data_IF_609640676944
#
_entry.id   IF_609640676944
#
_cell.length_a   1.000
_cell.length_b   1.000
_cell.length_c   1.000
_cell.angle_alpha   90.00
_cell.angle_beta   90.00
_cell.angle_gamma   90.00
#
_symmetry.space_group_name_H-M   'P 1'
#
loop_
_entity.id
_entity.type
_entity.pdbx_description
1 polymer ?
#
# COMPACT_ATOMS: atom_id res chain seq x y z
N UNK A 1 -18.96 -7.77 -11.28
CA UNK A 1 -17.81 -7.00 -11.50
C UNK A 1 -17.46 -6.77 -12.77
N UNK A 2 -17.09 -5.68 -13.42
CA UNK A 2 -17.88 -5.28 -14.85
C UNK A 2 -15.94 -6.20 -15.62
N UNK A 3 -15.63 -6.92 -14.89
CA UNK A 3 -14.23 -7.08 -15.51
C UNK A 3 -13.11 -6.38 -15.93
N UNK A 4 -13.59 -4.80 -15.30
CA UNK A 4 -12.22 -4.16 -15.11
C UNK A 4 -10.95 -4.43 -14.37
N UNK A 5 -9.57 -3.98 -14.73
CA UNK A 5 -8.42 -4.66 -13.79
C UNK A 5 -7.60 -2.89 -14.00
N UNK A 6 -7.26 -2.99 -12.46
CA UNK A 6 -6.55 -1.72 -11.87
C UNK A 6 -4.57 -2.37 -12.17
N UNK A 7 -4.03 -1.39 -12.55
CA UNK A 7 -2.38 -1.65 -12.96
C UNK A 7 -2.26 -0.25 -11.55
N UNK A 8 -0.87 -0.83 -10.82
CA UNK A 8 -0.18 0.03 -9.73
C UNK A 8 0.80 -0.23 -10.34
N UNK A 9 1.88 1.31 -10.86
CA UNK A 9 3.15 1.10 -11.46
C UNK A 9 3.86 1.94 -10.76
N UNK A 10 5.05 1.61 -10.17
CA UNK A 10 6.04 2.22 -9.26
C UNK A 10 6.53 3.36 -10.36
N UNK A 11 6.75 4.52 -10.47
CA UNK A 11 7.41 5.69 -11.10
C UNK A 11 8.54 6.53 -10.61
N UNK A 12 9.77 6.61 -10.90
CA UNK A 12 10.51 7.28 -10.55
C UNK A 12 10.81 8.67 -11.19
N UNK A 13 10.95 9.56 -9.93
CA UNK A 13 10.91 10.72 -9.96
C UNK A 13 12.60 10.75 -9.84
N UNK A 14 13.21 12.04 -10.40
CA UNK A 14 14.64 11.99 -10.84
C UNK A 14 14.56 13.50 -10.71
N UNK A 15 15.74 13.83 -10.05
CA UNK A 15 16.54 14.96 -10.14
C UNK A 15 16.99 16.01 -11.09
N UNK A 16 17.09 17.08 -11.32
CA UNK A 16 17.54 17.87 -12.38
C UNK A 16 18.83 17.18 -13.30
N UNK A 17 19.36 16.48 -12.52
CA UNK A 17 20.81 15.89 -12.67
C UNK A 17 20.26 14.32 -13.18
N UNK A 18 19.24 13.97 -13.66
CA UNK A 18 18.76 12.66 -13.65
C UNK A 18 18.90 11.46 -12.85
N UNK A 19 19.25 11.72 -11.43
CA UNK A 19 19.13 11.00 -10.52
C UNK A 19 17.91 10.35 -9.82
N UNK A 20 17.85 9.31 -9.44
CA UNK A 20 16.44 8.51 -8.95
C UNK A 20 16.18 9.32 -7.47
N UNK A 21 15.43 9.75 -7.03
CA UNK A 21 15.52 9.92 -5.48
C UNK A 21 14.24 9.72 -5.05
N UNK A 22 13.45 9.49 -5.35
CA UNK A 22 11.72 8.99 -4.79
C UNK A 22 11.07 7.77 -6.03
N UNK A 23 9.73 6.88 -5.31
CA UNK A 23 8.64 6.72 -6.06
C UNK A 23 7.73 7.65 -6.06
N UNK A 24 6.91 7.70 -7.06
CA UNK A 24 5.00 7.62 -7.18
C UNK A 24 4.25 6.87 -7.53
N UNK A 25 3.36 6.28 -7.85
CA UNK A 25 2.33 5.22 -8.16
C UNK A 25 1.97 6.13 -9.16
N UNK A 26 1.82 5.64 -10.99
CA UNK A 26 1.00 5.87 -11.69
C UNK A 26 0.00 4.29 -11.53
N UNK A 27 -1.20 5.10 -11.43
CA UNK A 27 -2.39 4.28 -11.73
C UNK A 27 -2.87 3.85 -13.20
N UNK A 28 -3.11 2.61 -13.88
CA UNK A 28 -3.88 2.47 -14.89
C UNK A 28 -5.22 1.24 -14.58
N UNK A 29 -6.28 2.50 -15.22
CA UNK A 29 -7.36 1.04 -15.92
C UNK A 29 -7.30 0.84 -17.43
N UNK A 30 -7.36 -0.78 -16.86
CA UNK A 30 -7.73 -1.40 -18.27
C UNK A 30 -6.72 -0.51 -19.61
N UNK A 31 -5.60 -0.37 -19.08
CA UNK A 31 -4.39 0.01 -19.50
C UNK A 31 -4.24 1.73 -19.94
N UNK A 32 -5.65 2.48 -19.36
CA UNK A 32 -5.67 4.22 -19.32
C UNK A 32 -5.43 4.48 -18.02
N UNK A 33 -4.42 5.82 -18.32
CA UNK A 33 -4.16 6.03 -17.01
C UNK A 33 -5.40 7.06 -16.72
N UNK A 34 -5.10 6.91 -15.24
CA UNK A 34 -6.53 6.36 -14.23
C UNK A 34 -6.25 7.75 -13.47
N UNK A 35 -4.62 8.10 -12.72
CA UNK A 35 -3.90 8.62 -11.88
C UNK A 35 -2.80 8.65 -11.13
N UNK A 36 -2.08 9.35 -10.90
CA UNK A 36 -1.26 9.78 -9.98
C UNK A 36 -1.08 9.81 -8.64
N UNK A 37 -0.06 8.95 -7.41
CA UNK A 37 -0.65 9.07 -6.16
C UNK A 37 0.22 9.00 -5.71
N UNK A 38 0.80 9.41 -4.27
CA UNK A 38 1.69 8.49 -3.34
C UNK A 38 3.16 9.38 -3.56
N UNK A 39 3.12 10.67 -3.63
CA UNK A 39 4.77 10.91 -3.82
C UNK A 39 5.52 10.53 -2.64
N UNK A 40 6.65 10.17 -2.51
CA UNK A 40 7.49 9.40 -1.94
C UNK A 40 7.33 8.06 -1.04
N UNK A 41 6.17 7.68 -1.41
CA UNK A 41 5.35 6.18 -0.87
C UNK A 41 6.47 5.09 -0.78
N UNK A 42 7.37 4.76 -1.55
CA UNK A 42 7.98 3.92 -1.45
C UNK A 42 8.34 3.21 -0.51
N UNK A 43 9.62 4.11 0.69
CA UNK A 43 9.45 3.99 2.14
C UNK A 43 8.07 3.53 2.83
N UNK A 44 7.30 3.89 2.77
CA UNK A 44 5.76 3.69 3.52
C UNK A 44 5.29 2.63 2.70
N UNK A 45 5.64 2.34 1.53
CA UNK A 45 4.84 1.05 1.13
C UNK A 45 5.80 -0.26 1.26
N UNK A 46 7.01 0.13 1.40
CA UNK A 46 7.53 -1.24 1.92
C UNK A 46 7.49 -1.74 3.62
N UNK A 47 7.19 -0.12 4.23
CA UNK A 47 6.80 -0.53 5.85
C UNK A 47 5.51 -1.40 5.95
N UNK A 48 4.36 -1.09 5.17
CA UNK A 48 3.27 -1.92 4.95
C UNK A 48 3.43 -3.43 4.78
N UNK A 49 4.24 -3.49 3.35
CA UNK A 49 4.32 -4.53 3.03
C UNK A 49 4.96 -5.98 3.80
N UNK A 50 5.73 -5.51 4.91
CA UNK A 50 6.87 -6.11 5.55
C UNK A 50 5.55 -6.07 7.48
N UNK A 51 4.95 -4.97 7.57
CA UNK A 51 3.97 -5.46 8.13
C UNK A 51 2.67 -6.20 7.99
N UNK A 52 2.30 -6.44 7.34
CA UNK A 52 1.36 -7.54 6.49
C UNK A 52 2.10 -9.16 6.42
N UNK A 53 3.27 -8.88 5.92
CA UNK A 53 4.45 -10.32 6.48
C UNK A 53 4.23 -10.69 7.87
N UNK A 54 4.91 -9.52 8.65
CA UNK A 54 4.95 -10.04 10.07
C UNK A 54 3.73 -10.35 10.70
N UNK A 55 2.80 -9.80 10.17
CA UNK A 55 0.98 -9.99 11.00
C UNK A 55 0.42 -11.14 10.61
N UNK A 56 0.95 -11.47 9.44
CA UNK A 56 0.58 -13.69 8.83
C UNK A 56 1.57 -14.46 9.47
N UNK A 57 2.79 -14.05 10.36
CA UNK A 57 3.53 -14.95 10.85
C UNK A 57 3.10 -15.31 11.95
N UNK A 58 2.59 -14.53 12.90
CA UNK A 58 2.08 -13.90 14.24
C UNK A 58 0.68 -14.60 14.69
N UNK A 59 0.15 -16.01 15.01
CA UNK A 59 -0.37 -16.52 15.53
C UNK A 59 -1.28 -15.25 16.58
N UNK A 60 -2.14 -14.39 16.15
CA UNK A 60 -3.07 -13.76 16.77
C UNK A 60 -4.46 -14.16 17.18
N UNK A 61 -5.38 -12.86 17.28
CA UNK A 61 -6.55 -13.68 17.63
C UNK A 61 -7.35 -13.90 16.43
N UNK A 62 -6.73 -14.14 15.47
CA UNK A 62 -7.04 -14.51 14.14
C UNK A 62 -6.93 -15.72 13.47
N UNK A 63 -7.15 -17.01 13.45
CA UNK A 63 -7.26 -18.56 13.19
C UNK A 63 -6.81 -18.75 11.99
N UNK A 64 -7.27 -18.23 10.93
CA UNK A 64 -6.91 -18.29 9.66
C UNK A 64 -5.51 -17.56 9.07
N UNK A 65 -4.43 -17.73 8.74
CA UNK A 65 -4.09 -16.22 8.48
C UNK A 65 -4.16 -15.72 7.22
N UNK A 66 -5.02 -16.13 6.40
CA UNK A 66 -5.72 -15.11 5.45
C UNK A 66 -6.36 -13.71 5.98
N UNK A 67 -6.85 -13.78 7.36
CA UNK A 67 -7.37 -13.00 7.95
C UNK A 67 -6.06 -12.30 8.65
N UNK A 68 -4.75 -12.59 9.16
CA UNK A 68 -4.19 -11.97 9.76
C UNK A 68 -3.81 -10.61 8.78
N UNK A 69 -3.73 -9.62 9.66
CA UNK A 69 -3.43 -8.25 9.19
C UNK A 69 -2.99 -7.26 10.32
N UNK A 70 -1.92 -6.59 9.80
CA UNK A 70 -1.51 -5.68 10.92
C UNK A 70 -2.72 -5.16 12.06
N UNK A 71 -2.10 -5.23 13.26
CA UNK A 71 -3.37 -4.27 15.02
C UNK A 71 -3.22 -3.33 14.73
N UNK A 72 -4.21 -2.09 14.95
CA UNK A 72 -4.36 -1.00 15.63
C UNK A 72 -4.58 0.18 14.41
N UNK A 73 -5.17 0.01 13.24
CA UNK A 73 -5.92 0.70 11.81
C UNK A 73 -6.10 -0.23 10.84
N UNK A 74 -7.46 0.02 10.56
CA UNK A 74 -8.64 -0.42 9.76
C UNK A 74 -8.05 0.29 8.50
N UNK A 75 -7.67 1.05 8.30
CA UNK A 75 -6.53 1.62 7.17
C UNK A 75 -4.91 1.95 7.16
N UNK A 76 -4.70 0.46 6.18
CA UNK A 76 -3.21 0.65 6.22
C UNK A 76 -2.15 1.70 5.67
N UNK A 77 -3.12 2.38 4.55
CA UNK A 77 -2.54 3.76 3.66
C UNK A 77 -4.06 4.20 2.62
N UNK A 78 -3.33 5.53 3.02
CA UNK A 78 -3.84 6.33 1.77
C UNK A 78 -3.49 7.33 0.81
N UNK A 79 -3.24 6.66 -0.20
CA UNK A 79 -2.31 7.62 -0.99
C UNK A 79 -3.23 8.30 -1.93
N UNK A 80 -2.51 9.82 -1.96
CA UNK A 80 -3.51 10.82 -2.94
C UNK A 80 -2.13 11.70 -3.57
N UNK A 81 -3.05 11.96 -4.72
CA UNK A 81 -2.30 13.26 -5.54
C UNK A 81 -1.99 14.84 -4.33
N UNK A 82 -0.82 15.15 -4.65
CA UNK A 82 -0.71 16.13 -4.29
C UNK A 82 -0.08 16.92 -5.27
N UNK A 83 -1.23 18.22 -5.87
CA UNK A 83 -0.36 19.12 -6.66
C UNK A 83 0.32 20.20 -5.26
N UNK A 84 1.52 21.13 -6.00
CA UNK A 84 2.16 22.19 -5.22
C UNK A 84 0.84 23.35 -5.22
N UNK A 85 -0.37 23.13 -6.06
CA UNK A 85 -1.46 23.91 -6.32
C UNK A 85 -2.41 23.18 -5.99
N UNK A 86 -3.45 23.35 -5.43
CA UNK A 86 -4.53 23.02 -4.62
C UNK A 86 -6.28 22.63 -5.42
N UNK A 87 -5.48 21.77 -6.52
CA UNK A 87 -6.80 21.55 -7.43
C UNK A 87 -6.95 19.85 -7.00
N UNK A 88 -8.10 19.75 -5.89
CA UNK A 88 -8.41 18.21 -5.90
C UNK A 88 -8.90 17.53 -7.41
N UNK A 89 -8.35 16.44 -6.95
CA UNK A 89 -9.70 15.53 -8.07
C UNK A 89 -8.67 14.71 -8.78
N UNK A 90 -7.28 14.09 -8.47
CA UNK A 90 -6.58 13.69 -9.60
C UNK A 90 -5.72 12.54 -9.42
N UNK A 91 -6.69 11.34 -7.96
CA UNK A 91 -6.01 10.61 -8.05
C UNK A 91 -6.11 9.50 -6.14
N UNK A 92 -7.03 8.58 -5.91
CA UNK A 92 -7.11 8.71 -4.82
C UNK A 92 -6.54 6.67 -4.92
N UNK A 93 -5.33 6.48 -4.24
CA UNK A 93 -5.37 4.62 -3.64
C UNK A 93 -5.57 4.51 -2.49
N UNK A 94 -6.23 3.54 -1.63
CA UNK A 94 -6.74 3.54 -0.41
C UNK A 94 -6.54 1.82 0.10
N UNK A 95 -6.09 1.69 0.89
CA UNK A 95 -6.76 0.11 1.24
C UNK A 95 -7.00 -0.23 3.02
N UNK A 96 -8.40 -0.13 3.20
CA UNK A 96 -8.55 -0.83 4.03
C UNK A 96 -8.93 -2.01 4.51
N UNK A 97 -8.79 -2.61 6.05
CA UNK A 97 -9.04 -3.65 6.46
C UNK A 97 -9.91 -3.52 7.06
N UNK A 98 -11.62 -4.40 6.82
CA UNK A 98 -12.52 -4.47 7.58
C UNK A 98 -12.85 -6.33 7.97
N UNK A 99 -13.65 -6.58 9.52
CA UNK A 99 -13.73 -7.50 9.42
C UNK A 99 -15.12 -7.31 8.59
N UNK A 100 -15.68 -9.25 8.19
CA UNK A 100 -16.92 -9.23 7.78
C UNK A 100 -17.77 -10.45 8.51
N UNK A 101 -19.04 -10.47 8.75
CA UNK A 101 -19.67 -11.38 9.65
C UNK A 101 -20.29 -12.37 8.71
N UNK A 102 -20.05 -13.49 8.24
CA UNK A 102 -20.92 -14.29 7.28
C UNK A 102 -21.48 -15.39 8.39
N UNK A 103 -22.52 -16.17 7.79
CA UNK A 103 -23.25 -17.11 8.15
C UNK A 103 -22.76 -18.40 7.30
N UNK A 104 -22.26 -19.01 8.00
CA UNK A 104 -21.79 -20.67 7.32
C UNK A 104 -22.86 -21.31 7.44
N UNK A 105 -23.54 -22.19 6.51
CA UNK A 105 -25.11 -22.84 6.82
C UNK A 105 -23.50 -24.33 6.41
N UNK A 106 -24.28 -24.80 8.10
CA UNK A 106 -23.60 -26.63 8.41
C UNK A 106 -24.46 -27.41 7.61
N UNK A 107 -23.82 -28.68 6.82
CA UNK A 107 -24.97 -29.85 6.44
C UNK A 107 -25.50 -29.98 6.56
N UNK A 108 -27.35 -30.79 7.02
CA UNK A 108 -28.11 -31.59 7.54
C UNK A 108 -28.88 -31.18 8.36
N UNK A 109 -28.57 -31.58 10.09
CA UNK A 109 -29.49 -30.73 10.71
C UNK A 109 -28.79 -30.00 11.87
N UNK A 110 -27.10 -29.95 11.54
CA UNK A 110 -26.61 -29.31 12.23
C UNK A 110 -26.74 -27.38 12.15
N UNK A 111 -27.03 -26.53 12.97
CA UNK A 111 -27.17 -25.24 12.83
C UNK A 111 -26.01 -25.00 12.53
N UNK A 112 -26.02 -23.62 11.60
CA UNK A 112 -24.68 -23.15 10.88
C UNK A 112 -23.94 -22.37 11.60
N UNK A 113 -23.07 -21.80 11.41
CA UNK A 113 -22.20 -21.01 12.50
C UNK A 113 -21.57 -19.74 11.81
N UNK A 114 -21.62 -18.44 12.92
CA UNK A 114 -21.12 -17.47 12.22
C UNK A 114 -19.86 -17.40 12.26
N UNK A 115 -18.98 -16.85 11.35
CA UNK A 115 -17.69 -16.99 10.89
C UNK A 115 -17.49 -15.52 11.01
N UNK A 116 -16.25 -14.88 11.35
CA UNK A 116 -15.96 -13.75 11.01
C UNK A 116 -14.51 -13.63 10.01
N UNK A 117 -14.65 -12.78 8.94
CA UNK A 117 -13.14 -12.83 8.28
C UNK A 117 -12.31 -11.74 8.19
N UNK A 118 -11.12 -11.01 8.03
CA UNK A 118 -11.05 -10.18 7.58
C UNK A 118 -10.74 -9.90 6.07
N UNK A 119 -10.73 -8.98 5.46
CA UNK A 119 -10.40 -8.37 4.06
C UNK A 119 -9.79 -7.33 3.73
N UNK A 120 -9.24 -6.68 3.01
CA UNK A 120 -8.49 -5.71 2.76
C UNK A 120 -9.09 -5.10 1.15
N UNK A 121 -9.74 -4.10 1.68
CA UNK A 121 -10.16 -3.41 0.86
C UNK A 121 -9.33 -2.56 -0.24
N UNK A 122 -8.70 -3.03 -1.55
CA UNK A 122 -8.15 -1.74 -2.20
C UNK A 122 -8.82 -1.05 -2.99
N UNK A 123 -9.14 0.00 -2.70
CA UNK A 123 -9.82 0.98 -3.78
C UNK A 123 -9.00 1.88 -4.10
N UNK A 124 -9.51 2.18 -5.29
CA UNK A 124 -9.19 3.60 -6.48
C UNK A 124 -10.19 4.31 -6.86
N UNK A 125 -9.43 5.42 -7.03
CA UNK A 125 -10.61 6.53 -7.90
C UNK A 125 -9.58 7.64 -8.20
N UNK A 126 -10.07 7.64 -9.60
CA UNK A 126 -9.12 8.66 -10.64
C UNK A 126 -9.82 9.66 -10.71
N UNK A 127 -10.03 10.30 -11.50
CA UNK A 127 -10.43 11.98 -12.06
C UNK A 127 -12.21 11.67 -12.37
N UNK A 128 -12.26 10.87 -13.05
CA UNK A 128 -13.51 10.59 -13.72
C UNK A 128 -14.58 9.96 -12.77
N UNK A 129 -14.19 10.25 -11.40
CA UNK A 129 -15.40 9.68 -10.54
C UNK A 129 -15.56 8.17 -10.18
N UNK A 130 -15.33 7.61 -11.35
CA UNK A 130 -15.55 6.01 -11.02
C UNK A 130 -14.72 5.01 -10.75
N UNK A 131 -14.85 4.92 -9.15
CA UNK A 131 -13.63 3.96 -8.55
C UNK A 131 -13.75 2.62 -8.63
N UNK A 132 -12.65 1.72 -8.63
CA UNK A 132 -12.12 0.59 -8.49
C UNK A 132 -11.89 0.10 -7.05
N UNK A 133 -12.25 -1.63 -6.86
CA UNK A 133 -12.31 -2.04 -6.12
C UNK A 133 -11.95 -3.25 -6.09
N UNK A 134 -10.77 -4.03 -5.24
CA UNK A 134 -10.37 -5.26 -4.79
C UNK A 134 -10.36 -5.57 -3.43
N UNK A 135 -11.14 -6.66 -3.60
CA UNK A 135 -11.19 -7.30 -2.26
C UNK A 135 -10.15 -8.49 -1.68
N UNK A 136 -8.93 -8.32 -1.06
CA UNK A 136 -8.20 -9.28 -0.76
C UNK A 136 -7.80 -9.66 -0.03
N UNK A 137 -7.56 -11.20 0.55
CA UNK A 137 -7.18 -11.79 1.64
C UNK A 137 -5.53 -11.30 1.97
N UNK A 138 -4.76 -11.27 3.20
CA UNK A 138 -3.91 -11.03 3.82
C UNK A 138 -2.25 -11.54 3.18
N UNK A 139 -2.91 -13.19 2.35
CA UNK A 139 -1.43 -13.73 1.13
C UNK A 139 -1.88 -12.54 0.12
N UNK A 140 -3.05 -12.14 -0.56
CA UNK A 140 -3.08 -11.55 -1.77
C UNK A 140 -2.39 -10.55 -1.76
N UNK A 141 -2.89 -9.38 -0.27
CA UNK A 141 -2.38 -8.24 -0.49
C UNK A 141 -0.86 -8.31 -0.06
N UNK A 142 -0.28 -9.13 0.59
CA UNK A 142 1.12 -9.18 0.81
C UNK A 142 1.79 -9.73 -0.69
N UNK A 143 1.08 -10.34 -1.38
CA UNK A 143 2.04 -10.76 -2.85
C UNK A 143 2.22 -9.53 -3.50
N UNK A 144 0.84 -9.13 -3.55
CA UNK A 144 0.73 -7.41 -4.35
C UNK A 144 1.89 -6.72 -4.09
N UNK A 145 1.63 -6.17 -2.89
CA UNK A 145 2.70 -5.10 -1.67
C UNK A 145 4.26 -5.37 -2.40
N UNK A 146 4.48 -6.96 -1.80
CA UNK A 146 5.87 -7.38 -2.29
C UNK A 146 6.44 -7.54 -3.59
N UNK A 147 5.39 -7.56 -4.55
CA UNK A 147 5.52 -6.92 -6.08
C UNK A 147 6.15 -6.34 -5.99
N UNK A 148 4.94 -4.71 -5.74
CA UNK A 148 5.26 -3.58 -5.69
C UNK A 148 6.58 -3.01 -5.38
N UNK A 149 6.89 -3.06 -4.52
CA UNK A 149 8.27 -3.07 -3.74
C UNK A 149 9.27 -3.36 -4.54
N UNK A 150 9.02 -4.33 -4.57
CA UNK A 150 10.30 -5.02 -5.41
C UNK A 150 11.29 -4.26 -6.35
N UNK A 151 9.76 -4.22 -7.44
CA UNK A 151 9.63 -2.81 -8.82
C UNK A 151 9.53 -1.92 -8.32
N UNK A 152 9.63 -1.32 -7.51
CA UNK A 152 9.77 0.22 -7.30
C UNK A 152 11.64 0.07 -6.72
N UNK A 153 12.19 -1.15 -5.77
CA UNK A 153 13.19 -0.62 -5.55
C UNK A 153 14.12 -1.18 -6.74
N UNK A 154 13.92 -1.94 -7.96
CA UNK A 154 14.45 -1.96 -9.01
C UNK A 154 14.97 -0.93 -10.02
N UNK A 155 13.53 -0.60 -9.89
CA UNK A 155 13.53 1.40 -10.57
C UNK A 155 14.44 2.14 -10.11
N UNK A 156 14.08 2.10 -8.44
CA UNK A 156 15.62 3.13 -8.12
C UNK A 156 17.15 2.93 -7.85
N UNK A 157 16.88 1.68 -7.94
CA UNK A 157 18.12 1.67 -7.64
C UNK A 157 18.93 1.24 -6.42
N UNK A 158 17.92 1.14 -5.67
CA UNK A 158 18.40 1.07 -3.81
C UNK A 158 17.32 0.31 -2.78
N UNK A 159 17.00 -0.38 -2.09
CA UNK A 159 16.71 -0.78 -0.99
C UNK A 159 15.86 -0.35 0.10
N UNK A 160 14.58 -0.08 0.08
CA UNK A 160 14.23 0.50 1.30
C UNK A 160 14.41 0.62 2.50
N UNK A 161 14.85 -0.64 2.80
CA UNK A 161 15.51 -0.98 3.67
C UNK A 161 17.09 -0.76 4.54
N UNK A 162 17.84 -0.50 3.64
CA UNK A 162 18.97 0.10 3.75
C UNK A 162 19.36 1.49 4.37
N UNK A 163 18.39 2.11 4.06
CA UNK A 163 18.93 4.17 3.90
C UNK A 163 18.85 4.58 5.19
N UNK A 164 18.42 3.81 6.41
CA UNK A 164 18.25 4.02 7.58
C UNK A 164 19.04 4.11 8.46
N UNK A 165 19.96 3.28 8.01
CA UNK A 165 21.72 3.38 9.20
C UNK A 165 22.91 4.51 8.28
N UNK A 166 22.36 4.88 7.21
CA UNK A 166 23.62 6.06 6.39
C UNK A 166 23.23 7.59 6.75
N UNK A 167 22.13 7.68 7.04
CA UNK A 167 21.71 9.31 6.83
C UNK A 167 21.32 9.78 8.26
N UNK A 168 21.57 9.15 9.32
CA UNK A 168 21.65 9.63 10.73
C UNK A 168 22.70 10.65 10.99
N UNK A 169 24.27 10.10 10.70
CA UNK A 169 25.29 10.43 11.18
C UNK A 169 25.93 11.74 10.34
N UNK A 170 25.72 12.08 9.41
CA UNK A 170 26.58 13.01 8.65
C UNK A 170 25.82 14.45 8.75
N UNK A 171 25.21 14.69 9.66
CA UNK A 171 24.66 16.18 9.62
C UNK A 171 24.39 16.50 11.08
N UNK A 172 25.40 16.95 11.64
CA UNK A 172 25.81 17.97 12.62
C UNK A 172 27.33 18.01 12.63
N UNK A 173 27.57 18.94 11.85
CA UNK A 173 28.83 19.76 12.20
C UNK A 173 28.58 21.30 12.74
N UNK A 174 28.88 21.10 13.94
CA UNK A 174 28.95 22.49 15.04
C UNK A 174 29.71 23.52 14.21
N UNK A 175 29.14 24.65 13.88
CA UNK A 175 29.75 25.83 13.42
C UNK A 175 29.68 26.68 14.75
N UNK A 176 30.96 26.54 14.99
CA UNK A 176 31.27 27.91 16.38
C UNK A 176 31.76 28.85 15.37
N UNK A 177 31.25 30.00 16.18
CA UNK A 177 31.28 31.52 15.86
C UNK A 177 32.30 32.00 16.59
N UNK A 178 33.84 32.42 16.40
CA UNK A 178 34.46 33.13 17.22
C UNK A 178 33.87 34.41 17.91
N UNK A 179 34.29 35.00 19.20
CA UNK A 179 33.64 36.06 19.57
C UNK A 179 34.36 37.15 19.09
#
# INVERSE_FOLDING_TARGET
MDGSYLSVDPVVCRDSAGVPYEITLALHRDGTPYGVVGERCGWFLARVARGVAEARLKAGGWGDPDDRFPGGEEELFAFRYRARTDVVGRGELRCQVRTIASWEPRGGRALGEWRLTRRAFLEAWGGSGVGLRAVLTSAQLATFLEGLVAEAEDRLGTRFWMERNSNLIKGAGTVSRPR
#
